data_IF_977413710428
#
_entry.id   IF_977413710428
#
_cell.length_a   1.000
_cell.length_b   1.000
_cell.length_c   1.000
_cell.angle_alpha   90.00
_cell.angle_beta   90.00
_cell.angle_gamma   90.00
#
_symmetry.space_group_name_H-M   'P 1'
#
loop_
_entity.id
_entity.type
_entity.pdbx_description
1 polymer ?
#
# COMPACT_ATOMS: atom_id res chain seq x y z
N UNK A 1 18.60 -9.87 1.91
CA UNK A 1 18.08 -9.23 0.84
C UNK A 1 16.98 -8.22 1.10
N UNK A 2 16.62 -7.51 0.66
CA UNK A 2 15.87 -6.45 0.90
C UNK A 2 14.33 -6.84 0.56
N UNK A 3 12.98 -6.75 0.53
CA UNK A 3 12.12 -6.57 0.67
C UNK A 3 11.78 -6.90 -0.87
N UNK A 4 11.80 -5.64 -1.85
CA UNK A 4 11.82 -5.06 -3.30
C UNK A 4 12.40 -6.24 -4.13
N UNK A 5 13.92 -6.95 -3.77
CA UNK A 5 14.26 -7.81 -4.41
C UNK A 5 13.36 -9.68 -4.08
N UNK A 6 13.35 -9.78 -3.15
CA UNK A 6 12.58 -10.58 -3.14
C UNK A 6 10.95 -10.97 -3.58
N UNK A 7 10.13 -9.65 -3.74
CA UNK A 7 9.29 -9.00 -4.26
C UNK A 7 9.45 -9.49 -5.88
N UNK A 8 10.39 -8.97 -6.24
CA UNK A 8 10.87 -8.76 -8.29
C UNK A 8 10.65 -10.59 -8.20
N UNK A 9 11.82 -11.52 -7.76
CA UNK A 9 11.83 -12.51 -7.66
C UNK A 9 10.12 -13.62 -7.87
N UNK A 10 9.70 -12.61 -6.84
CA UNK A 10 8.06 -13.65 -6.89
C UNK A 10 7.11 -13.24 -8.15
N UNK A 11 7.04 -11.89 -8.93
CA UNK A 11 6.78 -11.41 -9.59
C UNK A 11 7.25 -11.93 -11.13
N UNK A 12 8.48 -11.91 -11.21
CA UNK A 12 9.02 -12.57 -12.08
C UNK A 12 8.80 -13.90 -12.60
N UNK A 13 8.55 -15.11 -11.03
CA UNK A 13 8.14 -16.54 -10.86
C UNK A 13 6.91 -16.41 -11.44
N UNK A 14 5.99 -15.93 -10.89
CA UNK A 14 4.41 -15.28 -11.57
C UNK A 14 3.93 -15.41 -12.96
N UNK A 15 5.06 -14.56 -13.48
CA UNK A 15 4.41 -14.37 -14.92
C UNK A 15 5.42 -15.24 -15.73
N UNK A 16 6.66 -15.55 -15.30
CA UNK A 16 7.68 -16.45 -16.89
C UNK A 16 6.70 -17.74 -16.47
N UNK A 17 6.24 -18.40 -15.12
CA UNK A 17 5.42 -19.30 -15.06
C UNK A 17 3.81 -19.50 -15.87
N UNK A 18 3.59 -18.42 -16.18
CA UNK A 18 2.39 -18.03 -16.33
C UNK A 18 1.42 -18.54 -15.31
N UNK A 19 2.01 -18.41 -14.00
CA UNK A 19 0.99 -19.12 -12.77
C UNK A 19 -0.30 -18.43 -12.73
N UNK A 20 -0.91 -18.78 -11.59
CA UNK A 20 -2.75 -18.98 -11.71
C UNK A 20 -2.58 -17.43 -10.70
N UNK A 21 -3.36 -16.70 -11.09
CA UNK A 21 -4.13 -15.46 -10.50
C UNK A 21 -5.48 -15.39 -10.63
N UNK A 22 -6.20 -14.64 -9.59
CA UNK A 22 -5.79 -13.69 -8.43
C UNK A 22 -4.20 -14.95 -7.68
N UNK A 23 -3.43 -14.76 -7.16
CA UNK A 23 -2.10 -14.88 -6.49
C UNK A 23 -1.80 -14.00 -5.04
N UNK A 24 -1.64 -14.65 -4.24
CA UNK A 24 -0.99 -14.11 -3.08
C UNK A 24 0.89 -13.96 -2.58
N UNK A 25 1.31 -12.76 -3.14
CA UNK A 25 2.72 -12.78 -3.18
C UNK A 25 3.47 -12.70 -1.82
N UNK A 26 4.28 -12.98 -1.06
CA UNK A 26 4.77 -12.42 0.47
C UNK A 26 6.43 -12.43 0.02
N UNK A 27 6.57 -11.28 0.83
CA UNK A 27 8.62 -10.85 0.77
C UNK A 27 8.17 -10.29 2.36
N UNK A 28 10.02 -11.29 2.79
CA UNK A 28 10.22 -10.71 4.71
C UNK A 28 11.60 -10.01 4.34
N UNK A 29 12.16 -9.48 5.43
CA UNK A 29 13.52 -8.83 4.96
C UNK A 29 14.11 -9.57 6.62
N UNK A 30 15.40 -8.76 6.51
CA UNK A 30 16.21 -9.50 7.89
C UNK A 30 15.85 -8.89 9.05
N UNK A 31 15.14 -8.08 9.23
CA UNK A 31 14.21 -7.16 10.64
C UNK A 31 13.09 -7.95 10.69
N UNK A 32 12.47 -8.78 10.21
CA UNK A 32 11.10 -9.24 10.33
C UNK A 32 9.82 -8.80 9.76
N UNK A 33 10.36 -7.50 8.71
CA UNK A 33 8.87 -6.90 7.89
C UNK A 33 8.58 -7.72 6.90
N UNK A 34 7.67 -8.35 6.89
CA UNK A 34 6.78 -8.74 6.20
C UNK A 34 5.54 -8.35 4.86
N UNK A 35 5.95 -8.26 3.90
CA UNK A 35 4.94 -7.95 2.81
C UNK A 35 4.07 -8.58 2.21
N UNK A 36 2.91 -8.83 2.07
CA UNK A 36 2.05 -9.13 1.38
C UNK A 36 0.91 -8.57 0.34
N UNK A 37 1.45 -8.78 -0.81
CA UNK A 37 0.35 -8.37 -1.96
C UNK A 37 -0.28 -8.90 -3.14
N UNK A 38 -1.81 -8.54 -2.88
CA UNK A 38 -3.00 -9.49 -3.65
C UNK A 38 -2.70 -9.18 -5.18
N UNK A 39 -1.95 -10.14 -6.10
CA UNK A 39 -1.97 -9.87 -7.39
C UNK A 39 -3.44 -9.97 -7.94
N UNK A 40 -4.22 -9.47 -8.77
CA UNK A 40 -5.19 -10.16 -9.72
C UNK A 40 -5.19 -10.41 -11.12
N UNK A 41 -4.13 -9.68 -11.62
CA UNK A 41 -3.51 -10.11 -12.85
C UNK A 41 -1.95 -9.45 -13.37
N UNK A 42 -1.15 -9.96 -14.23
CA UNK A 42 -0.19 -9.60 -14.18
C UNK A 42 0.42 -9.84 -16.02
N UNK A 43 1.04 -8.42 -16.13
CA UNK A 43 1.58 -8.72 -17.91
C UNK A 43 2.98 -8.16 -17.47
N UNK A 44 3.49 -8.08 -18.79
CA UNK A 44 4.83 -7.87 -19.08
C UNK A 44 5.40 -6.36 -18.47
N UNK A 45 4.75 -5.41 -18.55
CA UNK A 45 5.13 -4.34 -17.90
C UNK A 45 4.42 -4.04 -16.05
N UNK A 46 3.03 -4.39 -16.05
CA UNK A 46 2.67 -3.98 -14.84
C UNK A 46 1.60 -5.39 -14.55
N UNK A 47 0.71 -5.03 -13.56
CA UNK A 47 -0.34 -5.89 -12.88
C UNK A 47 -1.40 -5.17 -12.36
N UNK A 48 -2.14 -5.42 -12.14
CA UNK A 48 -3.38 -5.22 -11.22
C UNK A 48 -3.08 -5.64 -9.65
N UNK A 49 -3.66 -4.61 -9.22
CA UNK A 49 -3.55 -5.55 -7.27
C UNK A 49 -4.63 -4.55 -6.51
N UNK A 50 -4.72 -5.34 -5.86
CA UNK A 50 -6.03 -5.47 -4.92
C UNK A 50 -5.91 -4.80 -3.55
N UNK A 51 -4.80 -5.34 -2.78
CA UNK A 51 -4.01 -4.92 -1.67
C UNK A 51 -2.52 -5.24 -1.62
N UNK A 52 -1.90 -4.03 -0.81
CA UNK A 52 -0.18 -4.23 -0.34
C UNK A 52 -0.67 -3.64 1.38
N UNK A 53 -0.10 -5.23 1.51
CA UNK A 53 0.02 -5.11 3.28
C UNK A 53 1.40 -5.15 3.49
N UNK A 54 2.19 -4.21 4.75
CA UNK A 54 3.32 -4.35 4.93
C UNK A 54 2.88 -4.44 6.82
N UNK A 55 3.31 -5.67 6.87
CA UNK A 55 3.65 -5.93 8.71
C UNK A 55 5.08 -5.16 9.19
N UNK A 56 4.74 -4.22 10.16
CA UNK A 56 6.03 -3.61 10.59
C UNK A 56 6.06 -3.93 12.56
N UNK A 57 6.89 -4.86 12.86
CA UNK A 57 6.83 -4.87 14.22
C UNK A 57 7.31 -3.98 15.11
N UNK A 58 7.97 -3.27 14.95
CA UNK A 58 8.39 -1.76 15.43
C UNK A 58 7.21 -1.21 15.89
N UNK A 59 6.31 -1.35 14.95
CA UNK A 59 5.00 -0.24 15.38
C UNK A 59 4.01 -0.68 16.75
N UNK A 60 4.39 -2.32 17.15
CA UNK A 60 3.48 -2.62 17.81
C UNK A 60 3.45 -1.82 19.36
N UNK A 61 4.44 -1.45 19.47
CA UNK A 61 4.09 -0.58 20.97
C UNK A 61 5.21 1.00 20.77
N UNK A 62 5.25 1.37 19.43
CA UNK A 62 5.56 3.43 19.07
C UNK A 62 4.21 3.45 20.06
N UNK A 63 5.34 4.77 20.07
CA UNK A 63 4.66 5.93 20.59
C UNK A 63 3.24 6.83 19.26
N UNK A 64 2.38 7.17 19.53
CA UNK A 64 1.30 7.42 18.29
C UNK A 64 2.36 8.44 17.51
N UNK A 65 2.39 9.33 18.11
CA UNK A 65 3.86 10.21 17.42
C UNK A 65 4.81 9.51 16.10
N UNK A 66 5.00 8.48 16.39
CA UNK A 66 6.06 7.47 15.73
C UNK A 66 5.14 8.01 14.31
N UNK A 67 3.73 7.50 14.67
CA UNK A 67 3.02 6.33 13.39
C UNK A 67 2.65 8.14 12.87
N UNK A 68 2.64 9.08 13.43
CA UNK A 68 2.46 10.57 12.73
C UNK A 68 3.49 10.95 12.04
N UNK A 69 4.64 10.76 12.08
CA UNK A 69 6.03 10.90 11.52
C UNK A 69 5.89 9.97 10.51
N UNK A 70 5.69 8.89 10.32
CA UNK A 70 5.62 7.71 9.48
C UNK A 70 4.91 7.87 8.16
N UNK A 71 3.31 8.71 8.60
CA UNK A 71 2.71 9.03 7.88
C UNK A 71 3.09 10.56 7.11
N UNK A 72 3.79 11.32 7.71
CA UNK A 72 4.40 12.18 7.18
C UNK A 72 5.58 12.14 6.08
N UNK A 73 6.16 11.11 6.29
CA UNK A 73 7.37 10.54 5.56
C UNK A 73 7.30 9.89 4.65
N UNK A 74 6.30 9.03 4.50
CA UNK A 74 5.52 8.17 3.47
C UNK A 74 4.63 9.25 2.80
N UNK A 75 4.10 10.53 2.69
CA UNK A 75 3.21 11.31 2.40
C UNK A 75 4.33 11.94 1.22
N UNK A 76 5.20 12.74 1.93
CA UNK A 76 6.86 12.78 1.12
C UNK A 76 7.22 12.19 0.19
N UNK A 77 7.34 11.32 0.25
CA UNK A 77 8.04 9.47 -0.51
C UNK A 77 7.64 9.78 -1.35
N UNK A 78 6.14 9.46 -1.32
CA UNK A 78 5.04 8.84 -2.05
C UNK A 78 4.59 9.70 -3.06
N UNK A 79 5.61 10.19 -4.54
CA UNK A 79 4.84 11.36 -5.04
C UNK A 79 4.67 10.98 -6.51
N UNK A 80 4.55 9.56 -6.73
CA UNK A 80 4.64 8.98 -8.08
C UNK A 80 3.18 8.08 -8.17
N UNK A 81 2.02 7.74 -7.25
CA UNK A 81 1.02 7.82 -7.37
C UNK A 81 0.13 8.61 -8.39
N UNK A 82 -0.40 8.15 -9.04
CA UNK A 82 -2.18 8.71 -10.05
C UNK A 82 -2.19 10.19 -8.94
N UNK A 83 -2.64 10.04 -7.83
CA UNK A 83 -2.88 11.24 -6.85
C UNK A 83 -2.03 11.43 -6.04
N UNK A 84 -1.45 12.54 -5.30
CA UNK A 84 -0.77 12.84 -4.46
C UNK A 84 -1.57 12.00 -2.81
N UNK A 85 -0.76 11.35 -2.10
CA UNK A 85 -1.27 10.71 -0.99
C UNK A 85 -0.83 12.30 0.01
N UNK A 86 -1.76 12.75 1.04
CA UNK A 86 -1.19 13.07 2.43
C UNK A 86 -2.16 12.32 3.78
N UNK A 87 -2.10 12.89 4.86
CA UNK A 87 -2.28 12.54 5.85
C UNK A 87 -3.77 13.13 6.09
N UNK A 88 -4.70 12.29 6.50
CA UNK A 88 -6.21 12.58 6.52
C UNK A 88 -7.14 12.63 8.04
N UNK A 89 -6.46 11.68 8.47
CA UNK A 89 -6.93 11.78 9.83
C UNK A 89 -5.83 10.79 10.80
N UNK A 90 -6.06 11.28 11.97
CA UNK A 90 -5.25 10.74 13.15
C UNK A 90 -6.26 10.32 14.48
N UNK A 91 -6.52 8.76 14.53
CA UNK A 91 -7.29 8.89 15.67
C UNK A 91 -5.91 7.78 16.86
N UNK A 92 -5.86 9.08 17.69
CA UNK A 92 -4.48 8.42 18.58
C UNK A 92 -5.85 7.27 19.82
N UNK A 93 -6.82 7.58 19.66
CA UNK A 93 -7.70 6.46 20.69
C UNK A 93 -7.82 5.05 19.99
N UNK A 94 -7.90 5.12 18.41
CA UNK A 94 -7.22 3.78 17.34
C UNK A 94 -6.53 3.40 17.38
N UNK A 95 -5.07 4.07 17.66
CA UNK A 95 -3.88 3.92 17.10
C UNK A 95 -3.65 4.18 15.57
N UNK A 96 -4.65 4.74 15.08
CA UNK A 96 -4.76 4.74 14.02
C UNK A 96 -4.40 6.06 13.15
N UNK A 97 -3.76 5.73 11.75
CA UNK A 97 -3.51 7.10 10.70
C UNK A 97 -4.12 6.77 9.37
N UNK A 98 -4.99 7.30 8.96
CA UNK A 98 -5.59 6.90 7.82
C UNK A 98 -4.78 8.38 6.57
N UNK A 99 -4.44 7.81 5.47
CA UNK A 99 -3.62 9.07 4.81
C UNK A 99 -4.57 8.54 3.18
N UNK A 100 -5.00 9.61 2.83
CA UNK A 100 -5.86 9.58 1.50
C UNK A 100 -5.24 10.27 0.26
N UNK A 101 -5.58 10.24 -0.77
CA UNK A 101 -5.25 10.82 -2.18
C UNK A 101 -6.11 12.60 -1.51
N UNK A 102 -4.82 13.35 -1.98
CA UNK A 102 -5.27 14.84 -1.53
C UNK A 102 -6.17 15.83 -2.45
N UNK A 103 -5.86 14.95 -3.88
CA UNK A 103 -6.58 15.64 -5.13
C UNK A 103 -6.85 14.20 -5.61
N UNK A 104 -8.57 13.46 -5.19
CA UNK A 104 -9.06 12.29 -5.87
C UNK A 104 -9.11 12.67 -7.79
N UNK A 105 -8.89 11.25 -7.96
CA UNK A 105 -9.48 11.24 -10.00
C UNK A 105 -10.98 11.42 -9.68
N UNK A 106 -11.29 12.61 -10.44
CA UNK A 106 -12.67 12.73 -10.36
C UNK A 106 -13.38 12.10 -11.74
N UNK A 107 -14.49 10.99 -11.89
CA UNK A 107 -15.22 10.64 -12.51
C UNK A 107 -15.94 10.89 -12.48
N UNK A 108 -17.18 10.78 -13.91
CA UNK A 108 -18.59 11.13 -13.86
C UNK A 108 -19.24 10.93 -13.15
N UNK A 109 -19.16 10.07 -11.80
CA UNK A 109 -20.12 9.09 -11.14
C UNK A 109 -19.53 9.30 -9.84
N UNK A 110 -18.44 9.44 -9.39
CA UNK A 110 -17.62 9.48 -8.50
C UNK A 110 -15.96 10.11 -8.78
N UNK A 111 -15.45 9.42 -7.49
CA UNK A 111 -13.77 9.97 -7.53
C UNK A 111 -13.73 8.40 -7.13
N UNK A 112 -12.31 8.39 -7.71
CA UNK A 112 -11.10 7.36 -7.23
C UNK A 112 -10.21 7.69 -6.23
N UNK A 113 -9.96 7.28 -5.52
CA UNK A 113 -8.42 7.51 -4.52
C UNK A 113 -8.13 6.31 -3.58
N UNK A 114 -6.50 6.58 -3.91
CA UNK A 114 -5.49 5.62 -2.92
C UNK A 114 -6.47 5.84 -1.03
N UNK A 115 -5.65 4.57 -0.58
CA UNK A 115 -6.17 4.98 1.02
C UNK A 115 -4.70 4.27 1.65
N UNK A 116 -3.99 4.82 2.48
CA UNK A 116 -3.22 4.10 3.42
C UNK A 116 -3.53 4.01 5.04
N UNK A 117 -3.72 2.98 5.63
CA UNK A 117 -4.00 3.18 6.71
C UNK A 117 -3.05 1.82 7.32
N UNK A 118 -2.88 3.07 7.97
CA UNK A 118 -1.82 2.78 9.36
C UNK A 118 -2.06 2.49 10.69
N UNK A 119 -1.56 1.55 11.38
CA UNK A 119 -2.04 0.72 12.55
C UNK A 119 -0.80 0.14 13.67
N UNK A 120 -0.56 0.78 14.63
CA UNK A 120 0.05 0.67 15.75
C UNK A 120 -0.81 -0.55 16.74
N UNK A 121 -2.21 -1.15 16.17
CA UNK A 121 -2.94 -1.99 16.91
C UNK A 121 -2.25 -3.20 16.42
N UNK A 122 -2.42 -4.76 16.95
CA UNK A 122 -2.20 -6.02 16.53
C UNK A 122 -0.26 -6.08 16.16
N UNK A 123 -0.28 -6.48 14.63
CA UNK A 123 0.51 -6.48 14.49
C UNK A 123 1.91 -5.82 13.97
N UNK A 124 1.30 -4.42 14.07
CA UNK A 124 1.78 -3.09 13.26
C UNK A 124 1.41 -3.32 12.17
N UNK A 125 0.83 -2.31 11.26
CA UNK A 125 0.24 -2.33 9.77
C UNK A 125 0.34 -0.97 9.20
N UNK A 126 0.60 -1.51 7.64
CA UNK A 126 0.37 -0.43 6.69
C UNK A 126 -0.36 -1.31 5.91
N UNK A 127 -1.44 -0.60 5.15
CA UNK A 127 -2.38 -1.10 4.43
C UNK A 127 -2.65 -0.08 3.49
N UNK A 128 -2.10 -0.30 1.98
CA UNK A 128 -2.95 0.04 0.95
C UNK A 128 -3.75 -0.34 0.18
N UNK A 129 -4.62 0.19 -0.05
CA UNK A 129 -5.44 -0.16 -0.90
C UNK A 129 -6.47 1.13 -2.25
N UNK A 130 -7.06 0.80 -3.38
CA UNK A 130 -7.41 1.92 -4.36
C UNK A 130 -9.53 1.86 -3.84
N UNK A 131 -9.83 2.86 -3.48
CA UNK A 131 -11.36 2.81 -3.49
C UNK A 131 -11.43 3.82 -4.68
N UNK A 132 -13.14 3.35 -5.08
CA UNK A 132 -14.06 4.27 -5.97
C UNK A 132 -15.09 4.72 -4.61
N UNK A 133 -15.71 6.41 -4.53
CA UNK A 133 -16.86 6.54 -4.39
C UNK A 133 -17.64 6.58 -5.38
N UNK A 134 -18.91 6.71 -5.13
CA UNK A 134 -20.39 7.10 -6.17
C UNK A 134 -21.14 7.96 -5.62
N UNK A 135 -21.58 9.04 -6.91
CA UNK A 135 -22.55 10.18 -6.31
C UNK A 135 -23.83 9.45 -5.99
N UNK A 136 -24.09 9.89 -4.81
CA UNK A 136 -25.69 9.48 -4.60
C UNK A 136 -25.60 8.19 -3.83
N UNK A 137 -24.46 7.02 -3.19
CA UNK A 137 -24.21 6.47 -2.81
C UNK A 137 -23.38 6.51 -1.40
N UNK A 138 -23.73 6.03 -0.53
CA UNK A 138 -22.91 5.95 0.81
C UNK A 138 -21.51 5.20 1.09
N UNK A 139 -20.51 5.25 1.40
CA UNK A 139 -19.54 3.98 1.35
C UNK A 139 -18.65 4.28 -0.05
N UNK A 140 -18.15 3.34 -0.11
CA UNK A 140 -16.98 3.17 -0.98
C UNK A 140 -16.64 1.60 -1.27
N UNK A 141 -16.03 1.40 -2.70
CA UNK A 141 -16.27 0.06 -3.17
C UNK A 141 -14.55 -0.16 -3.22
N UNK A 142 -13.79 -1.10 -3.17
CA UNK A 142 -12.34 -0.99 -3.42
C UNK A 142 -12.49 -1.50 -5.04
N UNK A 143 -11.20 -1.15 -5.84
CA UNK A 143 -11.28 -1.31 -6.63
C UNK A 143 -9.41 -1.67 -6.84
N UNK A 144 -9.10 -1.97 -8.16
CA UNK A 144 -8.02 -2.56 -8.61
C UNK A 144 -6.69 -0.99 -8.35
N UNK A 145 -5.56 -1.96 -8.40
CA UNK A 145 -5.00 -1.01 -8.75
C UNK A 145 -3.49 -0.99 -9.76
N UNK A 146 -3.87 -0.06 -10.46
CA UNK A 146 -3.24 -0.50 -11.66
C UNK A 146 -1.93 0.29 -11.72
N UNK A 147 -0.92 -0.72 -11.38
CA UNK A 147 0.55 -0.19 -11.27
C UNK A 147 1.38 -1.12 -12.18
N UNK A 148 2.98 -0.20 -12.42
CA UNK A 148 3.67 -0.89 -13.74
C UNK A 148 4.65 -1.90 -12.52
N UNK A 149 5.39 -2.66 -12.70
CA UNK A 149 6.47 -3.39 -12.01
C UNK A 149 7.49 -2.62 -11.10
N UNK A 150 7.47 -1.80 -12.37
CA UNK A 150 8.31 -0.64 -11.46
C UNK A 150 7.92 0.55 -9.83
N UNK A 151 6.61 0.86 -10.44
CA UNK A 151 6.17 1.47 -9.16
C UNK A 151 6.00 0.63 -7.93
N UNK A 152 5.51 -0.79 -8.21
CA UNK A 152 5.57 -1.22 -7.01
C UNK A 152 6.66 -1.67 -6.39
N UNK A 153 8.25 -1.82 -7.09
CA UNK A 153 9.08 -2.32 -6.43
C UNK A 153 9.52 -0.76 -5.60
N UNK A 154 9.32 0.30 -5.84
CA UNK A 154 9.72 2.13 -5.96
C UNK A 154 8.83 1.73 -4.58
N UNK A 155 7.74 1.23 -4.32
CA UNK A 155 6.75 1.46 -3.30
C UNK A 155 7.43 1.03 -2.34
N UNK A 156 7.83 -0.65 -2.34
CA UNK A 156 8.34 -1.18 -1.52
C UNK A 156 9.83 -0.89 -0.82
N UNK A 157 10.57 -0.26 -1.84
CA UNK A 157 11.65 0.52 -0.72
C UNK A 157 11.61 1.59 -0.62
N UNK A 158 10.52 2.52 -0.79
CA UNK A 158 9.90 3.29 -0.22
C UNK A 158 9.62 3.28 1.30
N UNK A 159 8.79 2.55 1.10
CA UNK A 159 8.27 1.54 2.85
C UNK A 159 9.05 1.36 3.53
N UNK A 160 10.60 0.20 2.79
CA UNK A 160 10.96 -0.22 3.53
C UNK A 160 12.66 0.48 3.97
N UNK A 161 12.85 1.87 3.29
CA UNK A 161 13.11 3.25 3.84
C UNK A 161 12.67 3.85 4.69
N UNK A 162 11.18 3.77 4.80
CA UNK A 162 10.80 4.96 5.79
C UNK A 162 9.98 4.32 7.11
N UNK A 163 9.92 2.91 7.11
CA UNK A 163 9.77 1.76 8.54
C UNK A 163 10.69 2.71 10.24
N UNK A 164 9.63 2.59 10.95
CA UNK A 164 10.38 3.47 12.14
C UNK A 164 11.01 2.23 13.06
#
# INVERSE_FOLDING_TARGET
MGLSTNLKQELETLYQARGPVPASLRASDARGLMLRIEVVTIDLLGCAVSELELFVPTLQSAAFDVLKQWADALSQRITYLLEQIGPLEFDEAAGQVLIRSVSPDQLPDGAQYYEILLSQRGSGTFLLKRYKSTKGQSGRTPVEMLLTREVILKLVDDLEATVP
#
